data_IF_478887862760
#
_entry.id   IF_478887862760
#
_cell.length_a   1.000
_cell.length_b   1.000
_cell.length_c   1.000
_cell.angle_alpha   90.00
_cell.angle_beta   90.00
_cell.angle_gamma   90.00
#
_symmetry.space_group_name_H-M   'P 1'
#
loop_
_entity.id
_entity.type
_entity.pdbx_description
1 polymer ?
#
# COMPACT_ATOMS: atom_id res chain seq x y z
N UNK A 1 10.84 -71.26 -60.74
CA UNK A 1 10.47 -70.25 -60.90
C UNK A 1 8.93 -69.83 -60.99
N UNK A 2 8.47 -69.64 -60.29
CA UNK A 2 7.01 -69.17 -59.87
C UNK A 2 7.03 -67.45 -60.04
N UNK A 3 6.34 -66.75 -61.04
CA UNK A 3 6.24 -65.33 -61.47
C UNK A 3 4.98 -64.87 -60.69
N UNK A 4 5.40 -64.05 -59.49
CA UNK A 4 4.15 -63.55 -58.80
C UNK A 4 3.72 -61.95 -59.89
N UNK A 5 2.51 -62.47 -60.29
CA UNK A 5 1.96 -61.00 -60.99
C UNK A 5 1.20 -60.14 -59.73
N UNK A 6 1.27 -58.70 -60.17
CA UNK A 6 1.46 -57.77 -58.80
C UNK A 6 -0.34 -57.67 -59.24
N UNK A 7 -0.74 -57.69 -58.43
CA UNK A 7 -2.62 -56.96 -58.60
C UNK A 7 -2.49 -55.18 -58.27
N UNK A 8 -2.33 -54.41 -59.26
CA UNK A 8 -2.86 -53.24 -58.93
C UNK A 8 -4.06 -52.98 -58.33
N UNK A 9 -4.27 -52.63 -57.47
CA UNK A 9 -5.47 -51.77 -56.79
C UNK A 9 -5.82 -50.30 -57.19
N UNK A 10 -6.58 -50.28 -57.89
CA UNK A 10 -7.05 -49.31 -58.70
C UNK A 10 -7.95 -48.55 -57.56
N UNK A 11 -6.93 -46.90 -57.17
CA UNK A 11 -7.34 -46.22 -55.90
C UNK A 11 -8.43 -45.56 -57.11
N UNK A 12 -9.78 -46.00 -56.51
CA UNK A 12 -10.75 -45.08 -56.96
C UNK A 12 -10.84 -43.64 -56.02
N UNK A 13 -10.80 -42.10 -56.79
CA UNK A 13 -10.61 -41.19 -56.24
C UNK A 13 -12.06 -41.03 -55.52
N UNK A 14 -11.72 -40.55 -54.29
CA UNK A 14 -13.48 -40.23 -53.57
C UNK A 14 -13.79 -39.22 -54.04
N UNK A 15 -13.71 -38.37 -55.12
CA UNK A 15 -14.16 -37.03 -55.49
C UNK A 15 -15.10 -37.15 -57.16
N UNK A 16 -15.04 -38.16 -57.71
CA UNK A 16 -15.39 -38.54 -58.87
C UNK A 16 -17.10 -38.45 -58.89
N UNK A 17 -18.03 -38.72 -57.62
CA UNK A 17 -19.13 -38.20 -58.05
C UNK A 17 -19.77 -36.87 -57.63
N UNK A 18 -19.75 -36.20 -58.49
CA UNK A 18 -20.40 -34.46 -58.57
C UNK A 18 -21.74 -34.43 -58.07
N UNK A 19 -21.84 -34.83 -57.38
CA UNK A 19 -23.46 -34.62 -56.70
C UNK A 19 -23.14 -33.53 -55.33
N UNK A 20 -23.52 -32.18 -55.35
CA UNK A 20 -23.20 -31.64 -53.65
C UNK A 20 -23.87 -32.00 -53.15
N UNK A 21 -23.11 -32.47 -51.92
CA UNK A 21 -23.98 -32.72 -50.57
C UNK A 21 -24.42 -31.70 -50.01
N UNK A 22 -25.78 -31.64 -50.52
CA UNK A 22 -26.39 -30.91 -49.88
C UNK A 22 -26.73 -31.14 -48.08
N UNK A 23 -26.13 -30.25 -47.30
CA UNK A 23 -26.45 -30.46 -45.96
C UNK A 23 -28.05 -30.44 -46.30
N UNK A 24 -28.64 -31.64 -45.70
CA UNK A 24 -29.88 -31.99 -45.31
C UNK A 24 -30.25 -31.96 -43.99
N UNK A 25 -30.31 -30.65 -43.95
CA UNK A 25 -30.47 -29.86 -42.43
C UNK A 25 -32.06 -30.69 -41.81
N UNK A 26 -31.73 -31.79 -41.40
CA UNK A 26 -33.46 -32.08 -40.90
C UNK A 26 -33.93 -31.85 -39.61
N UNK A 27 -34.93 -31.13 -39.69
CA UNK A 27 -35.27 -29.98 -38.25
C UNK A 27 -35.60 -31.55 -37.41
N UNK A 28 -36.24 -32.19 -37.84
CA UNK A 28 -37.02 -33.73 -36.90
C UNK A 28 -36.01 -34.12 -36.35
N UNK A 29 -34.38 -34.48 -36.77
CA UNK A 29 -33.07 -34.92 -36.37
C UNK A 29 -32.85 -34.27 -35.20
N UNK A 30 -32.83 -33.01 -35.01
CA UNK A 30 -32.57 -31.89 -34.02
C UNK A 30 -33.49 -32.22 -33.21
N UNK A 31 -35.02 -32.17 -32.95
CA UNK A 31 -36.01 -32.40 -32.36
C UNK A 31 -35.71 -33.96 -31.28
N UNK A 32 -35.25 -34.81 -32.03
CA UNK A 32 -35.28 -36.37 -31.39
C UNK A 32 -33.96 -36.40 -31.01
N UNK A 33 -32.93 -35.43 -30.50
CA UNK A 33 -31.50 -35.70 -30.14
C UNK A 33 -31.94 -35.52 -28.13
N UNK A 34 -31.88 -36.27 -27.55
CA UNK A 34 -32.17 -35.86 -25.82
C UNK A 34 -31.12 -34.79 -25.77
N UNK A 35 -31.75 -33.81 -25.04
CA UNK A 35 -30.96 -32.80 -25.04
C UNK A 35 -29.59 -32.77 -24.08
N UNK A 36 -29.01 -31.96 -24.39
CA UNK A 36 -27.47 -32.41 -23.76
C UNK A 36 -27.99 -32.14 -22.50
N UNK A 37 -27.52 -33.23 -21.71
CA UNK A 37 -27.31 -32.94 -20.27
C UNK A 37 -27.26 -31.38 -19.77
N UNK A 38 -27.56 -30.42 -19.84
CA UNK A 38 -27.18 -29.03 -18.73
C UNK A 38 -25.91 -29.10 -18.09
N UNK A 39 -24.96 -29.16 -18.29
CA UNK A 39 -23.50 -28.81 -17.56
C UNK A 39 -24.30 -27.81 -16.37
N UNK A 40 -25.05 -28.25 -15.24
CA UNK A 40 -24.76 -27.80 -13.70
C UNK A 40 -23.53 -27.11 -14.04
N UNK A 41 -22.87 -25.99 -14.21
CA UNK A 41 -21.70 -25.23 -13.68
C UNK A 41 -21.72 -25.05 -12.39
N UNK A 42 -21.66 -26.02 -11.56
CA UNK A 42 -20.82 -25.99 -10.07
C UNK A 42 -20.22 -25.21 -10.00
N UNK A 43 -20.09 -24.24 -9.46
CA UNK A 43 -19.83 -22.87 -9.16
C UNK A 43 -18.03 -23.15 -8.34
N UNK A 44 -18.01 -24.32 -8.10
CA UNK A 44 -16.54 -24.88 -7.56
C UNK A 44 -15.53 -25.43 -8.64
N UNK A 45 -16.20 -25.59 -10.06
CA UNK A 45 -15.48 -26.10 -10.89
C UNK A 45 -14.47 -24.72 -11.77
N UNK A 46 -14.95 -23.62 -11.52
CA UNK A 46 -14.07 -22.41 -12.37
C UNK A 46 -12.63 -22.20 -11.52
N UNK A 47 -12.91 -22.54 -9.95
CA UNK A 47 -11.52 -21.83 -9.17
C UNK A 47 -10.46 -23.37 -9.20
N UNK A 48 -11.03 -25.21 -9.99
CA UNK A 48 -10.38 -25.89 -10.27
C UNK A 48 -9.58 -25.23 -11.79
N UNK A 49 -10.48 -25.27 -12.11
CA UNK A 49 -9.79 -25.01 -13.59
C UNK A 49 -8.79 -24.28 -13.71
N UNK A 50 -8.67 -22.98 -13.13
CA UNK A 50 -7.94 -21.61 -13.41
C UNK A 50 -7.26 -21.83 -11.87
N UNK A 51 -6.48 -22.27 -11.39
CA UNK A 51 -5.28 -22.40 -9.80
C UNK A 51 -4.35 -21.76 -10.75
N UNK A 52 -3.75 -21.22 -11.44
CA UNK A 52 -3.02 -20.32 -12.19
C UNK A 52 -3.62 -19.01 -11.46
N UNK A 53 -5.01 -18.62 -11.97
CA UNK A 53 -5.37 -17.41 -11.93
C UNK A 53 -5.63 -16.99 -10.29
N UNK A 54 -6.37 -18.24 -9.84
CA UNK A 54 -6.36 -17.97 -8.18
C UNK A 54 -5.07 -17.94 -7.42
N UNK A 55 -3.74 -18.05 -8.11
CA UNK A 55 -2.64 -18.36 -7.29
C UNK A 55 -2.15 -16.67 -7.72
N UNK A 56 -2.39 -15.88 -8.58
CA UNK A 56 -2.19 -14.83 -8.51
C UNK A 56 -2.83 -13.73 -8.36
N UNK A 57 -3.97 -13.99 -8.13
CA UNK A 57 -5.08 -13.18 -7.05
C UNK A 57 -4.72 -13.22 -5.42
N UNK A 58 -4.34 -14.37 -5.20
CA UNK A 58 -3.96 -14.48 -4.01
C UNK A 58 -2.17 -13.30 -3.75
N UNK A 59 -1.64 -13.98 -4.90
CA UNK A 59 -0.20 -13.10 -4.51
C UNK A 59 -0.54 -11.56 -4.69
N UNK A 60 -1.72 -10.95 -5.03
CA UNK A 60 -2.09 -9.79 -5.61
C UNK A 60 -2.65 -9.32 -4.21
N UNK A 61 -3.30 -10.05 -3.42
CA UNK A 61 -4.08 -9.73 -2.27
C UNK A 61 -2.85 -9.88 -1.43
N UNK A 62 -2.27 -10.50 -1.33
CA UNK A 62 -1.03 -10.48 -0.22
C UNK A 62 -0.41 -9.09 -0.50
N UNK A 63 0.36 -8.89 -1.68
CA UNK A 63 0.86 -7.60 -1.84
C UNK A 63 0.04 -6.34 -1.02
N UNK A 64 -1.15 -6.15 -1.53
CA UNK A 64 -1.82 -4.97 -1.31
C UNK A 64 -1.84 -4.89 0.03
N UNK A 65 -2.28 -6.31 0.78
CA UNK A 65 -2.04 -6.18 2.29
C UNK A 65 -0.91 -5.71 2.84
N UNK A 66 -0.28 -6.60 2.33
CA UNK A 66 1.54 -5.85 3.00
C UNK A 66 1.47 -4.63 2.56
N UNK A 67 1.55 -4.02 1.61
CA UNK A 67 1.62 -2.66 0.92
C UNK A 67 0.74 -1.40 2.12
N UNK A 68 -0.17 -1.86 2.75
CA UNK A 68 -1.43 -1.35 3.41
C UNK A 68 -0.20 -1.55 4.93
N UNK A 69 -0.18 -2.27 4.80
CA UNK A 69 0.46 -2.83 6.43
C UNK A 69 2.03 -1.55 6.54
N UNK A 70 2.72 -2.09 5.42
CA UNK A 70 3.98 -0.96 5.39
C UNK A 70 3.82 0.89 5.60
N UNK A 71 2.90 0.83 4.74
CA UNK A 71 2.03 2.18 4.56
C UNK A 71 2.00 3.17 5.85
N UNK A 72 1.19 2.03 6.93
CA UNK A 72 0.41 2.16 8.37
C UNK A 72 1.58 2.55 9.24
N UNK A 73 2.70 1.16 8.88
CA UNK A 73 4.25 1.54 10.43
C UNK A 73 4.84 2.81 9.56
N UNK A 74 5.08 2.95 8.30
CA UNK A 74 6.23 4.32 7.54
C UNK A 74 5.11 5.22 8.28
N UNK A 75 4.14 5.90 8.10
CA UNK A 75 3.34 7.29 8.28
C UNK A 75 3.03 7.02 10.16
N UNK A 76 2.95 6.11 10.37
CA UNK A 76 2.68 5.70 12.26
C UNK A 76 4.26 6.48 12.85
N UNK A 77 5.22 6.00 12.30
CA UNK A 77 6.24 6.93 12.90
C UNK A 77 7.21 8.00 12.76
N UNK A 78 6.37 8.65 11.52
CA UNK A 78 7.16 10.55 11.25
C UNK A 78 6.33 11.20 12.26
N UNK A 79 5.75 11.16 13.37
CA UNK A 79 5.39 12.38 14.35
C UNK A 79 6.24 11.86 15.47
N UNK A 80 6.85 10.48 15.77
CA UNK A 80 7.80 10.09 17.06
C UNK A 80 9.26 9.93 16.58
N UNK A 81 9.90 10.48 17.10
CA UNK A 81 11.38 10.39 17.29
C UNK A 81 11.95 10.00 18.52
N UNK A 82 13.02 9.15 18.58
CA UNK A 82 13.58 8.50 19.59
C UNK A 82 15.31 9.46 19.52
N UNK A 83 15.47 10.39 20.38
CA UNK A 83 16.92 11.05 20.44
C UNK A 83 17.52 11.12 21.90
N UNK A 84 18.50 10.84 21.69
CA UNK A 84 19.61 10.61 22.97
C UNK A 84 18.73 9.87 24.04
N UNK A 85 17.87 8.92 23.95
CA UNK A 85 17.16 7.95 25.51
C UNK A 85 15.53 9.24 25.59
N UNK A 86 15.55 10.31 24.90
CA UNK A 86 14.17 10.60 25.00
C UNK A 86 13.15 10.59 24.09
N UNK A 87 12.10 9.62 24.45
CA UNK A 87 11.06 9.80 23.24
C UNK A 87 10.62 11.45 23.17
N UNK A 88 10.37 11.85 21.67
CA UNK A 88 9.73 12.86 20.98
C UNK A 88 8.42 12.50 20.18
N UNK A 89 7.49 13.46 20.41
CA UNK A 89 6.04 13.35 20.09
C UNK A 89 5.82 14.60 19.27
N UNK A 90 5.64 14.86 18.42
CA UNK A 90 4.87 15.89 17.50
C UNK A 90 3.62 16.09 17.71
N UNK A 91 3.00 17.02 17.63
CA UNK A 91 1.38 17.05 17.50
C UNK A 91 0.88 18.23 17.14
N UNK A 92 -0.05 18.25 16.20
CA UNK A 92 -0.51 20.04 15.80
C UNK A 92 -2.04 19.59 15.06
N UNK A 93 -2.61 20.85 15.94
CA UNK A 93 -4.37 21.24 15.18
C UNK A 93 -4.40 22.50 15.09
N UNK A 94 -5.09 22.54 14.31
CA UNK A 94 -6.07 24.17 13.99
C UNK A 94 -7.10 24.82 15.24
N UNK A 95 -6.51 25.69 14.82
CA UNK A 95 -7.66 26.76 15.74
C UNK A 95 -8.09 28.00 15.47
N UNK A 96 -8.77 27.96 14.71
CA UNK A 96 -8.95 29.36 13.45
C UNK A 96 -7.90 29.59 12.64
N UNK A 97 -7.33 30.79 12.75
CA UNK A 97 -6.08 31.36 11.67
C UNK A 97 -4.34 30.50 12.35
N UNK A 98 -4.83 30.10 13.23
CA UNK A 98 -3.65 29.37 13.55
C UNK A 98 -3.77 27.80 13.84
N UNK A 99 -1.89 27.91 14.30
CA UNK A 99 -1.96 26.24 14.50
C UNK A 99 -0.80 25.71 15.53
N UNK A 100 -1.86 25.20 16.64
CA UNK A 100 -0.91 24.91 18.11
C UNK A 100 -0.29 23.56 17.40
N UNK A 101 1.08 23.84 17.43
CA UNK A 101 2.08 22.54 17.86
C UNK A 101 2.73 22.97 19.20
N UNK A 102 2.60 20.90 19.44
CA UNK A 102 2.51 20.97 21.04
C UNK A 102 4.04 19.45 20.33
N UNK A 103 5.39 19.75 21.03
CA UNK A 103 6.21 18.81 20.86
C UNK A 103 6.29 18.13 22.58
N UNK A 104 6.25 17.04 23.04
CA UNK A 104 5.90 16.05 23.74
C UNK A 104 7.24 15.60 24.40
N UNK A 105 8.50 15.76 25.00
CA UNK A 105 9.21 15.22 25.56
C UNK A 105 9.08 14.06 26.74
N UNK A 106 9.51 12.90 26.65
CA UNK A 106 9.60 11.74 27.33
C UNK A 106 11.07 11.54 27.69
N UNK A 107 11.28 11.68 29.09
CA UNK A 107 12.92 10.92 29.41
C UNK A 107 12.16 9.19 29.24
N UNK A 108 12.92 8.37 28.30
CA UNK A 108 13.04 7.10 28.91
C UNK A 108 14.65 6.42 29.58
N UNK A 109 13.65 5.84 30.60
CA UNK A 109 15.30 5.24 31.72
C UNK A 109 16.11 5.03 30.97
N UNK A 110 17.54 5.74 31.08
CA UNK A 110 18.85 5.94 30.72
C UNK A 110 19.44 6.70 29.97
N UNK A 111 18.81 8.05 30.09
CA UNK A 111 19.43 8.98 29.38
C UNK A 111 20.60 9.57 29.72
N UNK A 112 21.71 9.26 28.88
CA UNK A 112 22.75 9.77 29.96
C UNK A 112 23.00 11.68 29.64
N UNK A 113 22.07 11.94 29.21
CA UNK A 113 22.22 13.56 29.04
C UNK A 113 21.48 14.37 29.71
N UNK A 114 21.48 15.07 31.14
CA UNK A 114 20.95 15.46 31.78
C UNK A 114 21.13 17.05 31.85
N UNK A 115 20.28 17.84 32.22
CA UNK A 115 20.42 19.81 31.87
C UNK A 115 20.83 20.39 30.62
N UNK A 116 20.62 19.38 29.68
CA UNK A 116 20.55 19.63 28.27
C UNK A 116 19.46 20.96 27.70
N UNK A 117 19.70 21.63 26.75
CA UNK A 117 18.33 22.52 26.95
C UNK A 117 18.46 21.40 24.89
N UNK A 118 16.97 21.42 24.81
CA UNK A 118 16.11 21.00 23.89
C UNK A 118 15.78 21.92 22.77
N UNK A 119 16.39 22.21 21.28
CA UNK A 119 15.88 23.36 20.69
C UNK A 119 15.01 22.54 19.24
N UNK A 120 14.16 23.07 18.89
CA UNK A 120 12.40 22.94 18.39
C UNK A 120 12.45 24.23 16.71
N UNK A 121 12.56 23.77 16.30
CA UNK A 121 12.18 24.72 15.01
C UNK A 121 10.38 24.17 14.25
N UNK A 122 9.77 24.58 14.06
CA UNK A 122 8.53 24.29 13.75
C UNK A 122 8.34 25.37 12.24
N UNK A 123 7.78 24.24 10.97
CA UNK A 123 7.64 25.02 9.70
C UNK A 123 6.08 23.99 9.44
N UNK A 124 5.10 24.94 8.61
CA UNK A 124 3.94 24.66 8.07
C UNK A 124 4.41 23.95 6.56
N UNK A 125 5.94 24.51 6.28
CA UNK A 125 6.64 24.48 4.70
C UNK A 125 7.60 23.04 5.03
N UNK A 126 7.88 22.47 4.55
CA UNK A 126 9.08 21.35 4.34
C UNK A 126 10.40 21.95 4.47
N UNK A 127 10.75 22.67 3.43
CA UNK A 127 11.95 23.53 3.75
C UNK A 127 11.70 24.47 4.96
N UNK A 128 11.51 24.90 5.57
CA UNK A 128 12.12 25.31 6.80
C UNK A 128 12.31 26.38 6.09
N UNK A 129 11.31 27.79 5.79
CA UNK A 129 11.60 29.30 4.96
C UNK A 129 12.25 29.55 6.42
N UNK A 130 12.97 30.71 6.88
CA UNK A 130 13.00 31.48 8.04
C UNK A 130 11.66 32.53 8.16
N UNK A 131 10.89 32.66 6.81
CA UNK A 131 10.36 33.71 7.03
C UNK A 131 8.48 32.65 7.82
N UNK A 132 8.52 30.99 7.70
CA UNK A 132 7.32 30.53 8.34
C UNK A 132 8.24 29.74 9.40
N UNK A 133 8.95 29.85 9.62
CA UNK A 133 9.60 29.50 10.98
C UNK A 133 9.59 29.39 12.26
N UNK A 134 8.91 29.22 13.25
CA UNK A 134 9.21 29.19 14.18
C UNK A 134 10.20 28.12 15.57
N UNK A 135 10.88 29.07 16.05
CA UNK A 135 11.84 29.00 17.05
C UNK A 135 10.83 28.64 18.86
N UNK A 136 11.81 27.78 19.14
CA UNK A 136 11.48 27.43 20.68
C UNK A 136 12.28 26.61 21.36
N UNK A 137 12.69 26.41 22.69
CA UNK A 137 13.53 26.07 23.47
C UNK A 137 13.10 25.51 24.46
N UNK A 138 13.45 24.72 25.54
CA UNK A 138 13.35 24.15 26.70
C UNK A 138 14.46 23.24 27.19
N UNK A 139 14.16 22.97 28.79
CA UNK A 139 15.01 22.28 29.23
C UNK A 139 14.42 20.66 28.99
N UNK A 140 15.53 19.96 28.94
CA UNK A 140 15.27 18.51 28.89
C UNK A 140 14.97 18.20 30.57
N UNK A 141 14.00 17.04 30.36
CA UNK A 141 13.12 16.97 31.66
C UNK A 141 14.11 15.93 32.62
N UNK A 142 14.26 16.46 34.04
CA UNK A 142 15.23 15.82 34.83
C UNK A 142 15.01 14.21 35.06
N UNK A 143 15.92 13.64 35.38
CA UNK A 143 15.94 12.13 36.11
C UNK A 143 14.62 12.27 37.28
N UNK A 144 13.22 11.93 36.95
CA UNK A 144 12.31 11.77 37.66
C UNK A 144 11.25 12.72 37.30
N UNK A 145 11.28 13.54 36.34
CA UNK A 145 10.21 14.42 35.58
C UNK A 145 9.84 13.59 34.25
N UNK A 146 8.40 13.21 34.11
CA UNK A 146 7.99 12.33 32.96
C UNK A 146 8.04 12.71 32.12
N UNK A 147 7.70 14.56 31.55
CA UNK A 147 7.56 14.63 30.30
C UNK A 147 7.60 16.25 30.67
N UNK A 148 7.85 17.07 29.50
CA UNK A 148 8.36 18.10 29.08
C UNK A 148 7.05 18.43 27.77
N UNK A 149 6.52 19.53 27.94
CA UNK A 149 5.73 19.79 26.69
C UNK A 149 6.39 21.52 26.32
N UNK A 150 6.36 21.87 25.32
CA UNK A 150 6.61 22.56 24.29
C UNK A 150 5.69 22.82 23.46
N UNK A 151 5.25 24.13 23.89
CA UNK A 151 3.86 24.29 23.00
C UNK A 151 4.24 25.81 22.03
N UNK A 152 3.50 25.67 20.71
CA UNK A 152 4.17 27.01 19.87
C UNK A 152 3.06 27.03 19.13
N UNK A 153 2.65 28.44 19.01
CA UNK A 153 1.21 28.79 17.72
C UNK A 153 1.92 29.29 16.46
N UNK A 154 1.45 28.63 15.54
CA UNK A 154 2.16 29.39 14.20
C UNK A 154 0.70 30.03 13.41
N UNK A 155 1.39 30.72 12.94
CA UNK A 155 0.08 31.53 11.73
C UNK A 155 -0.46 30.65 10.65
N UNK A 156 -1.85 30.18 10.55
CA UNK A 156 -2.31 29.19 9.08
C UNK A 156 -1.57 29.62 8.51
N UNK A 157 -1.34 28.96 7.34
CA UNK A 157 -1.17 29.33 5.81
C UNK A 157 -2.42 28.06 5.49
N UNK A 158 -2.74 28.95 4.33
CA UNK A 158 -4.01 28.20 3.78
C UNK A 158 -3.71 27.11 3.30
N UNK A 159 -3.95 25.65 3.24
CA UNK A 159 -3.79 24.67 2.87
C UNK A 159 -2.76 23.93 3.50
N UNK A 160 -2.05 24.05 4.27
CA UNK A 160 -1.29 23.48 5.07
C UNK A 160 -1.71 22.14 5.70
N UNK A 161 -1.81 20.98 5.92
CA UNK A 161 -1.91 20.16 5.93
C UNK A 161 -0.99 18.81 7.09
N UNK A 162 0.38 19.49 7.06
CA UNK A 162 1.16 18.57 7.98
C UNK A 162 2.01 19.77 8.78
N UNK A 163 2.19 19.68 9.83
CA UNK A 163 3.39 20.43 10.32
C UNK A 163 4.54 19.50 10.34
N UNK A 164 5.56 20.33 10.43
CA UNK A 164 7.26 19.70 10.62
C UNK A 164 7.64 20.46 11.93
N UNK A 165 8.30 19.88 12.34
CA UNK A 165 9.41 20.15 13.22
C UNK A 165 11.10 19.29 13.09
N UNK A 166 11.75 20.28 13.38
CA UNK A 166 13.00 19.50 13.64
C UNK A 166 13.66 19.94 14.85
N UNK A 167 14.28 19.01 15.79
CA UNK A 167 14.22 19.10 16.98
C UNK A 167 15.75 18.57 16.68
N UNK A 168 16.85 19.29 17.91
CA UNK A 168 18.29 19.05 18.35
C UNK A 168 17.90 19.31 19.88
N UNK A 169 18.75 18.14 20.01
CA UNK A 169 19.29 17.98 21.04
C UNK A 169 20.83 17.55 21.25
N UNK A 170 21.80 18.26 21.89
CA UNK A 170 23.29 17.94 21.42
C UNK A 170 23.71 18.52 20.21
N UNK A 171 24.39 17.18 19.57
CA UNK A 171 24.93 17.23 18.59
C UNK A 171 24.10 16.56 17.35
N UNK A 172 22.57 15.65 17.93
CA UNK A 172 21.72 15.12 17.27
C UNK A 172 20.70 15.97 16.80
N UNK A 173 20.55 16.43 15.28
CA UNK A 173 19.31 16.44 15.02
C UNK A 173 18.08 15.37 14.44
N UNK A 174 17.07 15.68 14.38
CA UNK A 174 15.88 15.15 13.97
C UNK A 174 15.00 15.29 13.39
N UNK A 175 14.18 15.32 12.18
CA UNK A 175 13.17 16.07 11.44
C UNK A 175 11.75 14.66 11.73
N UNK A 176 10.81 15.79 12.24
CA UNK A 176 9.37 15.16 12.28
C UNK A 176 8.59 15.46 11.57
N UNK A 177 7.32 15.15 11.51
CA UNK A 177 6.48 15.39 10.49
C UNK A 177 5.05 14.98 11.12
N UNK A 178 3.91 15.69 11.24
CA UNK A 178 2.67 15.21 12.14
C UNK A 178 1.71 15.91 11.15
N UNK A 179 0.54 15.36 11.06
CA UNK A 179 -0.85 15.87 9.96
C UNK A 179 -1.42 16.53 10.80
N UNK A 180 -1.94 16.98 10.07
CA UNK A 180 -3.08 18.53 11.36
C UNK A 180 -4.08 17.90 11.34
N UNK A 181 -4.67 18.00 12.28
CA UNK A 181 -6.46 17.48 13.34
C UNK A 181 -6.50 19.05 12.58
N UNK A 182 -8.21 18.67 12.49
CA UNK A 182 -9.45 19.68 12.44
C UNK A 182 -10.35 20.12 13.40
#
# INVERSE_FOLDING_TARGET
>A
MKSRKGKKEEQSDPFEDGQPSGYHYSRKQRLSLPAAPRVQDSGGEFFHRNRTLLIILLDLVIILVLGLFLMRYLYAQVHRADLEGYSVVLRGFYFGEVVFATLTITNKRGSSVTGQRIFARFSLDRAFEEENTTYSSTNLPDDGEEETILRVTIPASRGAAVLYAEVEIGDTAKRLSAGLER
#
